data_IF_894202334235
#
_entry.id   IF_894202334235
#
_cell.length_a   1.000
_cell.length_b   1.000
_cell.length_c   1.000
_cell.angle_alpha   90.00
_cell.angle_beta   90.00
_cell.angle_gamma   90.00
#
_symmetry.space_group_name_H-M   'P 1'
#
loop_
_entity.id
_entity.type
_entity.pdbx_description
1 polymer ?
#
# COMPACT_ATOMS: atom_id res chain seq x y z
N UNK A 1 -29.96 48.80 -11.47
CA UNK A 1 -28.95 50.21 -10.74
C UNK A 1 -28.44 49.61 -8.92
N UNK A 2 -27.46 49.60 -8.17
CA UNK A 2 -27.24 50.89 -8.34
C UNK A 2 -25.58 50.56 -8.41
N UNK A 3 -24.90 51.11 -8.60
CA UNK A 3 -23.08 51.45 -7.95
C UNK A 3 -22.88 51.78 -7.30
N UNK A 4 -21.72 51.27 -6.96
CA UNK A 4 -21.03 52.22 -6.33
C UNK A 4 -19.23 51.64 -6.58
N UNK A 5 -19.09 53.02 -7.41
CA UNK A 5 -17.23 53.12 -7.19
C UNK A 5 -16.78 54.19 -6.43
N UNK A 6 -16.02 53.46 -5.55
CA UNK A 6 -14.59 54.65 -5.01
C UNK A 6 -13.24 53.98 -5.12
N UNK A 7 -12.33 54.49 -5.86
CA UNK A 7 -11.02 54.55 -6.54
C UNK A 7 -10.25 55.56 -5.24
N UNK A 8 -9.25 55.44 -5.68
CA UNK A 8 -7.40 56.05 -4.59
C UNK A 8 -7.06 55.63 -3.13
N UNK A 9 -5.64 55.56 -3.24
CA UNK A 9 -4.12 55.59 -3.71
C UNK A 9 -3.13 55.92 -2.55
N UNK A 10 -2.12 55.66 -2.74
CA UNK A 10 -0.88 56.39 -2.73
C UNK A 10 0.22 55.62 -2.01
N UNK A 11 2.09 55.60 -2.76
CA UNK A 11 3.12 54.91 -2.46
C UNK A 11 3.82 55.58 -1.90
N UNK A 12 4.63 54.91 -1.37
CA UNK A 12 5.88 55.80 -0.84
C UNK A 12 6.45 53.93 -0.09
N UNK A 13 8.25 53.59 -0.05
CA UNK A 13 9.02 54.68 -0.12
C UNK A 13 10.27 53.75 -0.14
N UNK A 14 11.48 53.84 -1.26
CA UNK A 14 12.71 53.13 -1.49
C UNK A 14 13.86 53.60 -0.01
N UNK A 15 14.47 52.18 0.42
CA UNK A 15 15.59 52.33 1.28
C UNK A 15 16.56 51.80 0.71
N UNK A 16 17.71 52.19 -0.27
CA UNK A 16 18.96 51.41 -0.92
C UNK A 16 20.01 51.51 0.80
N UNK A 17 20.66 50.59 0.92
CA UNK A 17 22.06 50.69 1.56
C UNK A 17 23.24 49.60 1.27
N UNK A 18 24.31 50.27 0.38
CA UNK A 18 25.13 49.41 0.16
C UNK A 18 26.06 48.21 1.39
N UNK A 19 26.95 47.57 0.91
CA UNK A 19 28.26 47.32 1.20
C UNK A 19 28.94 46.40 0.43
N UNK A 20 30.29 47.06 0.01
CA UNK A 20 30.95 46.02 -0.84
C UNK A 20 32.10 45.95 -0.25
N UNK A 21 32.66 44.53 0.01
CA UNK A 21 34.30 43.72 -0.16
C UNK A 21 34.42 42.57 -0.08
N UNK A 22 34.67 41.69 -0.86
CA UNK A 22 35.63 41.52 -1.68
C UNK A 22 37.20 41.40 -0.51
N UNK A 23 37.87 40.58 -0.25
CA UNK A 23 38.64 39.81 -1.64
C UNK A 23 39.59 38.40 -0.86
N UNK A 24 40.01 37.51 -2.14
CA UNK A 24 40.86 36.79 -2.46
C UNK A 24 42.55 36.33 -1.54
N UNK A 25 41.94 35.10 -1.12
CA UNK A 25 43.40 34.56 -0.34
C UNK A 25 43.55 33.16 -1.86
N UNK A 26 45.02 32.46 -2.11
CA UNK A 26 45.88 32.07 -3.32
C UNK A 26 45.69 31.28 -2.37
N UNK A 27 46.03 29.45 -2.96
CA UNK A 27 46.03 28.50 -3.00
C UNK A 27 47.44 27.98 -2.42
N UNK A 28 48.47 26.82 -1.94
CA UNK A 28 49.37 26.22 -2.44
C UNK A 28 48.93 25.04 -2.85
N UNK A 29 49.12 24.64 -4.17
CA UNK A 29 49.23 23.27 -4.91
C UNK A 29 50.29 22.26 -4.24
N UNK A 30 50.51 21.54 -4.05
CA UNK A 30 51.54 20.27 -3.92
C UNK A 30 52.15 19.58 -2.78
N UNK A 31 52.29 19.19 -2.29
CA UNK A 31 52.96 17.67 -1.80
C UNK A 31 52.19 16.34 -1.77
N UNK A 32 52.49 15.82 -2.73
CA UNK A 32 51.53 14.20 -3.38
C UNK A 32 52.84 13.53 -2.54
N UNK A 33 52.47 12.88 -1.30
CA UNK A 33 53.42 11.72 -0.80
C UNK A 33 52.30 10.61 -0.74
N UNK A 34 52.55 9.56 -1.63
CA UNK A 34 51.99 8.16 -2.11
C UNK A 34 52.49 7.57 -0.67
N UNK A 35 51.25 7.21 -0.08
CA UNK A 35 51.54 6.00 0.92
C UNK A 35 50.15 5.02 0.83
N UNK A 36 50.13 3.70 0.89
CA UNK A 36 49.61 2.79 0.23
C UNK A 36 48.31 2.66 1.12
N UNK A 37 47.17 3.36 0.39
CA UNK A 37 46.11 2.92 1.17
C UNK A 37 45.84 1.59 1.17
N UNK A 38 45.80 0.88 2.45
CA UNK A 38 45.55 -0.11 2.93
C UNK A 38 43.66 -0.48 2.21
N UNK A 39 43.48 -1.54 1.78
CA UNK A 39 42.58 -1.91 1.06
C UNK A 39 41.32 -1.82 2.10
N UNK A 40 40.43 -1.15 2.01
CA UNK A 40 39.26 -0.54 2.52
C UNK A 40 38.34 -1.82 1.72
N UNK A 41 38.31 -2.66 2.35
CA UNK A 41 37.36 -3.96 2.39
C UNK A 41 35.72 -3.46 2.39
N UNK A 42 35.44 -3.69 0.85
CA UNK A 42 33.77 -2.67 1.02
C UNK A 42 33.05 -3.51 1.97
N UNK A 43 32.19 -3.33 2.58
CA UNK A 43 31.34 -3.82 3.22
C UNK A 43 30.16 -4.63 2.65
N UNK A 44 30.12 -5.68 2.81
CA UNK A 44 29.39 -7.02 2.18
C UNK A 44 28.12 -6.60 2.10
N UNK A 45 27.58 -7.07 1.43
CA UNK A 45 26.24 -6.95 0.66
C UNK A 45 26.05 -8.26 1.17
N UNK A 46 25.23 -7.86 2.65
CA UNK A 46 24.72 -8.98 2.98
C UNK A 46 23.27 -8.12 3.36
N UNK A 47 22.35 -7.44 2.50
CA UNK A 47 21.40 -6.45 2.91
C UNK A 47 19.90 -7.54 2.16
N UNK A 48 19.81 -8.64 2.61
CA UNK A 48 18.97 -9.29 2.20
C UNK A 48 17.93 -9.01 3.03
N UNK A 49 17.39 -8.00 2.37
CA UNK A 49 15.80 -7.79 3.10
C UNK A 49 14.97 -8.80 2.97
N UNK A 50 14.53 -9.23 4.37
CA UNK A 50 13.41 -10.09 4.85
C UNK A 50 12.04 -9.82 3.59
N UNK A 51 11.74 -11.24 2.99
CA UNK A 51 10.48 -10.94 2.34
C UNK A 51 9.69 -9.98 2.90
N UNK A 52 8.85 -9.22 1.91
CA UNK A 52 7.26 -8.57 2.49
C UNK A 52 6.21 -9.18 2.94
N UNK A 53 5.43 -9.28 4.57
CA UNK A 53 4.95 -10.42 4.59
C UNK A 53 3.54 -9.48 4.25
N UNK A 54 2.34 -9.92 3.60
CA UNK A 54 0.79 -8.83 3.57
C UNK A 54 0.45 -9.02 5.19
N UNK A 55 -0.12 -8.20 5.51
CA UNK A 55 -1.34 -7.97 6.35
C UNK A 55 -2.21 -6.73 6.60
N UNK A 56 -2.83 -7.14 7.72
CA UNK A 56 -4.18 -5.70 8.11
C UNK A 56 -3.69 -4.50 7.51
N UNK A 57 -3.10 -3.54 7.14
CA UNK A 57 -2.23 -2.45 7.08
C UNK A 57 -2.00 -2.17 5.91
N UNK A 58 -1.94 -3.49 5.16
CA UNK A 58 -0.76 -2.92 4.07
C UNK A 58 0.87 -4.21 3.63
N UNK A 59 0.99 -4.26 2.56
CA UNK A 59 2.06 -4.82 2.46
C UNK A 59 3.12 -4.31 1.36
N UNK A 60 4.80 -4.46 1.70
CA UNK A 60 5.81 -4.01 1.07
C UNK A 60 5.45 -2.14 1.14
N UNK A 61 5.68 -1.38 0.10
CA UNK A 61 5.40 0.06 0.23
C UNK A 61 3.87 0.47 0.12
N UNK A 62 2.98 -0.44 -0.12
CA UNK A 62 1.66 -0.45 0.23
C UNK A 62 1.15 0.00 1.43
N UNK A 63 0.31 0.59 1.93
CA UNK A 63 -0.68 0.97 2.63
C UNK A 63 -2.15 1.52 2.81
N UNK A 64 -3.02 1.09 3.47
CA UNK A 64 -4.62 0.88 3.04
C UNK A 64 -4.49 2.53 3.26
N UNK A 65 -5.28 3.38 2.46
CA UNK A 65 -5.59 4.35 2.42
C UNK A 65 -4.72 5.26 1.72
N UNK A 66 -3.70 4.98 1.07
CA UNK A 66 -3.00 5.51 -0.11
C UNK A 66 -3.77 6.13 -1.41
N UNK A 67 -3.19 7.18 -1.83
CA UNK A 67 -3.86 7.70 -2.80
C UNK A 67 -3.64 6.82 -3.83
N UNK A 68 -4.46 6.76 -5.28
CA UNK A 68 -3.91 5.93 -6.44
C UNK A 68 -2.70 6.79 -7.42
N UNK A 69 -2.43 7.58 -7.16
CA UNK A 69 -0.89 8.33 -7.44
C UNK A 69 0.10 7.69 -6.47
N UNK A 70 -0.22 7.56 -5.45
CA UNK A 70 1.13 7.10 -4.06
C UNK A 70 1.31 5.49 -4.42
N UNK A 71 0.06 4.47 -4.34
CA UNK A 71 0.24 2.92 -5.14
C UNK A 71 0.82 3.28 -6.20
N UNK A 72 0.40 4.47 -7.76
CA UNK A 72 1.32 4.41 -8.77
C UNK A 72 2.75 4.70 -8.67
N UNK A 73 3.10 5.51 -7.84
CA UNK A 73 4.13 6.10 -7.31
C UNK A 73 5.40 4.76 -6.81
N UNK A 74 4.70 3.82 -6.03
CA UNK A 74 5.39 2.78 -5.62
C UNK A 74 5.12 1.49 -6.48
N UNK A 75 4.50 0.91 -7.04
CA UNK A 75 4.70 -0.48 -7.86
C UNK A 75 4.25 0.00 -9.61
N UNK A 76 3.54 1.01 -9.78
CA UNK A 76 3.48 1.38 -10.94
C UNK A 76 1.81 1.21 -11.31
N UNK A 77 1.53 2.18 -12.19
CA UNK A 77 0.20 2.19 -12.94
C UNK A 77 -0.24 0.65 -13.08
N UNK A 78 -1.77 0.51 -13.15
CA UNK A 78 -2.54 -0.74 -14.23
C UNK A 78 -1.75 -1.28 -15.19
N UNK A 79 -1.29 -2.60 -15.35
CA UNK A 79 -0.73 -3.33 -16.29
C UNK A 79 -1.73 -3.59 -17.18
N UNK A 80 -3.17 -3.48 -17.07
CA UNK A 80 -4.04 -3.39 -18.39
C UNK A 80 -4.87 -2.24 -18.36
N UNK A 81 -4.05 -0.86 -18.78
CA UNK A 81 -5.03 0.42 -18.76
C UNK A 81 -6.30 0.46 -19.69
N UNK A 82 -6.42 -0.22 -20.34
CA UNK A 82 -7.85 -0.73 -20.93
C UNK A 82 -8.69 -1.42 -20.80
N UNK A 83 -8.75 -2.04 -19.45
CA UNK A 83 -9.92 -2.82 -18.78
C UNK A 83 -10.89 -1.73 -17.95
N UNK A 84 -11.87 -2.61 -17.96
CA UNK A 84 -13.28 -1.90 -17.39
C UNK A 84 -13.06 -1.69 -15.80
N UNK A 85 -13.27 -0.28 -15.44
CA UNK A 85 -13.38 0.02 -14.12
C UNK A 85 -12.60 1.88 -14.45
N UNK A 86 -13.51 2.27 -12.56
CA UNK A 86 -13.20 4.25 -12.62
C UNK A 86 -12.72 3.89 -11.28
N UNK A 87 -11.02 4.38 -11.17
CA UNK A 87 -10.64 4.67 -9.88
C UNK A 87 -11.47 5.28 -8.69
N UNK A 88 -12.14 6.38 -9.55
CA UNK A 88 -13.20 7.83 -8.67
C UNK A 88 -14.45 6.95 -8.46
N UNK A 89 -15.27 5.90 -8.81
CA UNK A 89 -15.72 4.74 -8.27
C UNK A 89 -15.44 3.21 -7.56
N UNK A 90 -15.04 2.31 -8.30
CA UNK A 90 -13.97 1.46 -7.85
C UNK A 90 -13.44 0.66 -9.13
N UNK A 91 -12.00 0.54 -8.91
CA UNK A 91 -11.22 -0.31 -9.84
C UNK A 91 -10.47 -1.20 -9.38
N UNK A 92 -10.49 -2.53 -9.95
CA UNK A 92 -9.60 -3.57 -9.52
C UNK A 92 -8.59 -3.83 -10.34
N UNK A 93 -7.38 -3.57 -10.18
CA UNK A 93 -6.20 -4.11 -11.50
C UNK A 93 -4.96 -4.72 -10.74
N UNK A 94 -4.00 -4.97 -11.57
CA UNK A 94 -2.85 -5.42 -10.94
C UNK A 94 -1.92 -4.40 -11.65
N UNK A 95 -1.21 -3.86 -10.69
CA UNK A 95 0.29 -2.91 -10.42
C UNK A 95 1.21 -3.60 -11.52
N UNK A 96 1.58 -2.69 -12.39
CA UNK A 96 2.72 -3.07 -13.45
C UNK A 96 3.82 -3.92 -12.83
N UNK A 97 4.39 -3.41 -11.59
CA UNK A 97 5.24 -4.27 -10.72
C UNK A 97 4.91 -4.94 -9.79
N UNK A 98 3.56 -5.31 -9.85
CA UNK A 98 3.07 -6.28 -8.69
C UNK A 98 3.97 -7.31 -8.68
N UNK A 99 4.00 -8.28 -7.71
CA UNK A 99 4.30 -9.76 -7.68
C UNK A 99 3.52 -10.55 -8.65
N UNK A 100 3.74 -11.53 -9.03
CA UNK A 100 2.77 -12.41 -9.41
C UNK A 100 1.29 -12.89 -8.38
N UNK A 101 -0.12 -12.78 -8.45
CA UNK A 101 -0.96 -13.31 -8.11
C UNK A 101 -1.60 -11.64 -6.77
N UNK A 102 -0.79 -10.64 -6.47
CA UNK A 102 -1.12 -9.61 -6.48
C UNK A 102 -1.75 -8.77 -7.09
N UNK A 103 -2.84 -8.33 -6.52
CA UNK A 103 -3.89 -6.94 -7.09
C UNK A 103 -4.33 -6.03 -5.97
N UNK A 104 -4.79 -4.89 -6.59
CA UNK A 104 -5.41 -3.98 -5.58
C UNK A 104 -6.82 -3.44 -5.57
N UNK A 105 -7.55 -3.16 -4.99
CA UNK A 105 -8.60 -2.48 -5.13
C UNK A 105 -8.63 -0.37 -4.82
N UNK A 106 -9.24 0.07 -5.77
CA UNK A 106 -9.22 1.51 -5.68
C UNK A 106 -10.45 2.01 -5.69
N UNK A 107 -11.16 2.08 -4.63
CA UNK A 107 -12.55 3.27 -4.41
C UNK A 107 -11.89 4.39 -3.91
N UNK A 108 -12.95 5.30 -4.60
CA UNK A 108 -12.53 6.92 -3.97
C UNK A 108 -11.33 7.65 -4.44
N UNK A 109 -10.59 6.76 -5.35
CA UNK A 109 -9.44 7.11 -5.41
C UNK A 109 -8.35 6.65 -4.53
N UNK A 110 -8.68 5.91 -3.38
CA UNK A 110 -7.61 5.30 -2.15
C UNK A 110 -8.06 3.67 -2.78
N UNK A 111 -6.44 3.21 -2.04
CA UNK A 111 -6.44 1.92 -1.93
C UNK A 111 -7.13 1.08 -0.70
N UNK A 112 -8.07 0.43 -0.95
CA UNK A 112 -9.18 0.12 -0.14
C UNK A 112 -8.71 -1.53 0.23
N UNK A 113 -8.13 -2.17 -0.78
CA UNK A 113 -8.01 -3.31 -0.57
C UNK A 113 -6.76 -4.02 -1.24
N UNK A 114 -5.49 -4.61 -0.49
CA UNK A 114 -4.61 -5.94 -1.68
C UNK A 114 -5.15 -7.07 -1.27
N UNK A 115 -4.94 -7.70 -2.73
CA UNK A 115 -5.59 -8.66 -2.45
C UNK A 115 -4.84 -10.27 -2.91
N UNK A 116 -4.27 -11.60 -2.92
CA UNK A 116 -3.25 -12.19 -3.36
C UNK A 116 -4.32 -13.04 -3.97
N UNK A 117 -4.18 -13.86 -4.97
CA UNK A 117 -4.65 -14.77 -5.57
C UNK A 117 -3.32 -16.13 -5.64
N UNK A 118 -3.98 -17.23 -6.77
CA UNK A 118 -3.31 -18.10 -7.52
C UNK A 118 -2.28 -17.21 -7.94
N UNK A 119 -1.12 -18.07 -8.05
CA UNK A 119 0.57 -17.36 -8.42
C UNK A 119 0.71 -16.68 -7.37
N UNK A 120 0.41 -16.53 -6.53
CA UNK A 120 1.09 -15.79 -5.27
C UNK A 120 2.38 -16.70 -4.24
N UNK A 121 3.09 -16.42 -3.98
CA UNK A 121 4.23 -16.80 -3.57
C UNK A 121 4.07 -16.01 -1.46
N UNK A 122 3.93 -14.81 -1.53
CA UNK A 122 3.53 -13.99 -0.26
C UNK A 122 2.55 -14.40 1.06
N UNK A 123 3.10 -14.88 1.64
CA UNK A 123 2.83 -15.12 2.94
C UNK A 123 2.03 -13.74 3.38
N UNK A 124 1.12 -14.00 4.47
CA UNK A 124 0.66 -13.03 5.93
C UNK A 124 1.89 -12.93 6.60
N UNK A 125 1.46 -12.34 7.17
CA UNK A 125 2.29 -12.27 8.78
C UNK A 125 2.16 -13.35 10.00
N UNK A 126 1.72 -13.91 9.54
CA UNK A 126 1.19 -14.96 10.52
C UNK A 126 1.59 -16.39 9.32
N UNK A 127 2.02 -16.33 8.21
CA UNK A 127 3.00 -17.02 7.41
C UNK A 127 1.88 -17.74 7.00
N UNK A 128 0.42 -17.23 6.81
CA UNK A 128 0.21 -18.17 5.51
C UNK A 128 -0.03 -17.93 4.10
N UNK A 129 -0.15 -18.76 3.31
CA UNK A 129 -0.29 -18.41 1.88
C UNK A 129 -1.71 -18.91 1.21
N UNK A 130 -1.87 -18.78 0.00
CA UNK A 130 -2.95 -19.21 -0.82
C UNK A 130 -2.40 -20.84 -1.49
N UNK A 131 -3.68 -21.48 -1.07
CA UNK A 131 -3.26 -22.82 -1.23
C UNK A 131 -2.51 -23.73 0.04
N UNK A 132 -2.80 -22.77 1.46
CA UNK A 132 -3.17 -23.29 2.79
C UNK A 132 -4.45 -24.13 2.97
N UNK A 133 -4.19 -24.89 4.03
CA UNK A 133 -5.98 -25.34 4.34
C UNK A 133 -6.33 -24.46 5.34
N UNK A 134 -7.96 -24.05 5.39
CA UNK A 134 -8.38 -23.19 6.60
C UNK A 134 -7.98 -23.44 7.93
N UNK A 135 -7.51 -24.48 8.04
CA UNK A 135 -6.90 -25.01 8.97
C UNK A 135 -5.70 -24.63 9.86
N UNK A 136 -5.15 -23.77 8.88
CA UNK A 136 -4.12 -23.06 8.98
C UNK A 136 -4.11 -21.81 9.46
N UNK A 137 -4.91 -21.20 9.21
CA UNK A 137 -6.00 -19.67 9.70
C UNK A 137 -6.75 -19.92 10.93
N UNK A 138 -7.54 -21.02 11.13
CA UNK A 138 -7.78 -21.14 12.42
C UNK A 138 -7.21 -21.68 13.66
N UNK A 139 -6.15 -22.02 13.50
CA UNK A 139 -4.58 -22.37 14.59
C UNK A 139 -3.69 -20.85 14.51
N UNK A 140 -3.78 -20.13 13.18
CA UNK A 140 -3.03 -18.85 13.97
C UNK A 140 -3.94 -17.87 14.72
N UNK A 141 -5.21 -17.59 14.21
CA UNK A 141 -6.04 -16.46 14.93
C UNK A 141 -6.92 -17.36 16.13
N UNK A 142 -7.63 -18.18 16.14
CA UNK A 142 -8.24 -18.99 17.23
C UNK A 142 -9.32 -18.28 16.70
N UNK A 143 -9.95 -17.79 18.45
CA UNK A 143 -11.70 -17.46 18.33
C UNK A 143 -11.39 -15.83 17.48
N UNK A 144 -10.91 -15.08 17.09
CA UNK A 144 -10.78 -14.36 16.13
C UNK A 144 -11.74 -14.39 14.85
N UNK A 145 -11.30 -15.67 14.91
CA UNK A 145 -11.82 -15.70 12.90
C UNK A 145 -13.62 -15.91 13.50
N UNK A 146 -14.26 -14.57 12.66
CA UNK A 146 -15.18 -14.67 11.76
C UNK A 146 -15.59 -15.37 10.67
N UNK A 147 -15.79 -16.70 11.01
CA UNK A 147 -16.50 -17.71 10.07
C UNK A 147 -17.42 -18.08 9.22
N UNK A 148 -17.46 -17.63 8.18
CA UNK A 148 -19.19 -17.55 7.36
C UNK A 148 -19.02 -18.28 6.20
N UNK A 149 -20.33 -18.69 5.95
CA UNK A 149 -19.88 -19.42 4.30
C UNK A 149 -19.80 -18.38 2.95
N UNK A 150 -19.23 -19.02 1.99
CA UNK A 150 -18.87 -18.47 0.90
C UNK A 150 -20.12 -18.40 -0.15
N UNK A 151 -20.36 -17.70 -0.55
CA UNK A 151 -21.54 -17.13 -1.32
C UNK A 151 -21.76 -18.24 -2.79
N UNK A 152 -20.53 -18.44 -3.10
CA UNK A 152 -21.25 -19.04 -4.64
C UNK A 152 -19.93 -20.50 -4.66
N UNK A 153 -18.86 -20.97 -3.10
CA UNK A 153 -18.49 -22.16 -3.27
C UNK A 153 -18.85 -23.36 -2.78
N UNK A 154 -19.95 -23.92 -3.02
CA UNK A 154 -20.43 -24.85 -2.22
C UNK A 154 -20.53 -25.06 -1.02
N UNK A 155 -21.25 -26.03 -0.24
CA UNK A 155 -21.60 -26.15 1.37
C UNK A 155 -20.30 -25.80 2.24
N UNK A 156 -18.98 -25.98 1.81
CA UNK A 156 -17.72 -26.15 2.25
C UNK A 156 -17.27 -24.89 2.10
N UNK A 157 -17.00 -24.02 1.00
CA UNK A 157 -16.37 -22.93 0.75
C UNK A 157 -16.51 -21.47 2.03
N UNK A 158 -15.82 -21.22 2.33
CA UNK A 158 -15.81 -20.15 3.85
C UNK A 158 -15.35 -18.95 3.34
N UNK A 159 -15.43 -17.91 4.12
CA UNK A 159 -14.81 -16.30 4.26
C UNK A 159 -14.41 -16.84 5.86
N UNK A 160 -13.04 -16.78 5.81
CA UNK A 160 -12.54 -16.49 7.16
C UNK A 160 -11.90 -15.26 7.06
N UNK A 161 -13.12 -14.39 7.73
CA UNK A 161 -12.65 -12.96 8.50
C UNK A 161 -11.80 -12.57 9.52
N UNK A 162 -10.52 -12.05 9.88
CA UNK A 162 -10.04 -11.17 10.99
C UNK A 162 -9.92 -9.76 10.68
N UNK A 163 -10.49 -9.12 12.01
CA UNK A 163 -10.56 -8.02 12.11
C UNK A 163 -9.32 -7.57 13.27
N UNK A 164 -8.76 -6.37 13.61
CA UNK A 164 -7.07 -6.34 13.93
C UNK A 164 -6.91 -4.98 14.48
N UNK A 165 -8.02 -3.87 13.86
CA UNK A 165 -8.32 -2.47 14.55
C UNK A 165 -9.85 -2.41 14.54
N UNK A 166 -10.23 -1.06 14.51
CA UNK A 166 -11.81 -0.83 14.37
C UNK A 166 -12.72 -1.10 15.29
N UNK A 167 -14.23 -0.93 15.43
CA UNK A 167 -14.90 -1.14 15.43
C UNK A 167 -16.11 -2.09 15.02
N UNK A 168 -15.64 -3.26 15.23
CA UNK A 168 -15.91 -4.33 14.30
C UNK A 168 -17.00 -5.15 14.96
N UNK A 169 -18.19 -4.97 15.66
CA UNK A 169 -18.74 -6.02 16.45
C UNK A 169 -20.03 -6.50 15.33
N UNK A 170 -20.09 -5.68 14.51
CA UNK A 170 -21.40 -6.15 13.48
C UNK A 170 -21.28 -7.31 12.60
N UNK A 171 -21.95 -7.96 12.46
CA UNK A 171 -21.35 -9.27 10.64
C UNK A 171 -20.83 -8.59 9.67
N UNK A 172 -21.38 -7.35 9.36
CA UNK A 172 -20.80 -6.57 8.33
C UNK A 172 -20.24 -5.21 8.68
N UNK A 173 -18.86 -5.08 8.54
CA UNK A 173 -18.23 -3.90 9.13
C UNK A 173 -18.12 -2.53 8.44
N UNK A 174 -18.83 -1.38 8.95
CA UNK A 174 -18.45 -0.32 8.04
C UNK A 174 -17.54 0.29 8.40
N UNK A 175 -16.69 0.09 9.36
CA UNK A 175 -16.31 0.91 9.82
C UNK A 175 -14.42 1.43 9.03
N UNK A 176 -14.33 2.37 8.41
CA UNK A 176 -13.63 2.72 7.45
C UNK A 176 -12.28 2.77 7.95
N UNK A 177 -12.03 3.14 9.40
CA UNK A 177 -11.02 2.56 10.21
C UNK A 177 -10.42 1.28 10.30
N UNK A 178 -11.58 0.84 10.16
CA UNK A 178 -11.36 -1.00 10.49
C UNK A 178 -10.23 -1.54 9.67
N UNK A 179 -9.36 -2.38 10.03
CA UNK A 179 -8.06 -3.07 9.24
C UNK A 179 -8.11 -4.53 9.37
N UNK A 180 -8.25 -5.44 8.41
CA UNK A 180 -8.40 -6.60 8.63
C UNK A 180 -8.11 -7.79 7.27
N UNK A 181 -7.81 -8.98 7.63
CA UNK A 181 -7.55 -9.90 6.51
C UNK A 181 -8.45 -10.89 6.22
N UNK A 182 -9.05 -10.96 5.13
CA UNK A 182 -9.85 -12.33 4.53
C UNK A 182 -9.57 -13.28 4.22
N UNK A 183 -9.82 -14.54 4.57
CA UNK A 183 -9.32 -16.04 3.69
C UNK A 183 -10.42 -16.24 2.83
N UNK A 184 -10.47 -16.76 1.62
CA UNK A 184 -11.55 -17.03 1.19
C UNK A 184 -10.95 -18.68 0.74
N UNK A 185 -11.87 -19.49 1.15
CA UNK A 185 -11.26 -21.01 0.96
C UNK A 185 -12.49 -21.77 -0.50
N UNK A 186 -11.93 -22.76 -1.31
CA UNK A 186 -12.85 -23.73 -2.05
C UNK A 186 -13.75 -24.66 -1.10
N UNK A 187 -14.12 -25.31 -1.95
CA UNK A 187 -14.94 -26.45 -1.49
C UNK A 187 -14.52 -27.13 -0.33
N UNK A 188 -12.98 -27.77 -0.70
CA UNK A 188 -11.95 -28.59 -0.29
C UNK A 188 -11.40 -28.08 0.91
N UNK A 189 -11.92 -26.59 1.84
CA UNK A 189 -10.70 -25.67 2.39
C UNK A 189 -9.92 -25.49 2.04
N UNK A 190 -9.28 -25.39 0.87
CA UNK A 190 -7.85 -24.77 0.64
C UNK A 190 -8.01 -23.94 0.45
N UNK A 191 -7.31 -21.98 0.77
CA UNK A 191 -6.86 -20.59 0.70
C UNK A 191 -6.75 -20.76 -0.45
N UNK A 192 -8.18 -20.02 -1.63
CA UNK A 192 -7.45 -19.76 -2.97
C UNK A 192 -7.05 -18.03 -3.04
N UNK A 193 -7.69 -17.00 -2.51
CA UNK A 193 -7.77 -15.77 -2.43
C UNK A 193 -7.34 -15.55 -0.57
N UNK A 194 -6.68 -14.09 -0.44
CA UNK A 194 -6.16 -13.52 0.62
C UNK A 194 -6.03 -11.62 0.38
N UNK A 195 -7.39 -11.40 1.18
CA UNK A 195 -7.54 -10.40 1.32
C UNK A 195 -7.20 -9.20 2.51
N UNK A 196 -6.64 -8.26 2.52
CA UNK A 196 -6.48 -7.21 3.43
C UNK A 196 -6.30 -6.27 2.96
N UNK A 197 -7.29 -5.30 4.23
CA UNK A 197 -7.87 -4.15 3.93
C UNK A 197 -8.68 -3.30 4.95
N UNK A 198 -9.90 -2.51 4.53
CA UNK A 198 -10.80 -2.23 5.32
C UNK A 198 -11.79 -2.79 5.42
N UNK A 199 -13.34 -2.22 4.86
CA UNK A 199 -14.06 -2.47 4.70
C UNK A 199 -14.70 -3.45 3.45
N UNK A 200 -13.45 -3.48 2.82
CA UNK A 200 -14.10 -4.03 1.21
C UNK A 200 -13.12 -5.11 1.06
N UNK A 201 -12.19 -6.10 2.44
CA UNK A 201 -12.05 -6.98 2.52
C UNK A 201 -13.36 -8.47 2.09
N UNK A 202 -14.89 -7.40 3.07
CA UNK A 202 -15.89 -8.18 2.82
C UNK A 202 -16.82 -8.69 1.46
N UNK A 203 -16.38 -7.60 0.20
CA UNK A 203 -17.16 -7.47 -0.99
C UNK A 203 -17.27 -9.26 -1.10
N UNK A 204 -18.14 -9.45 -1.45
CA UNK A 204 -18.40 -10.95 -2.46
C UNK A 204 -18.41 -10.64 -3.91
N UNK A 205 -18.74 -9.62 -4.64
CA UNK A 205 -18.10 -9.31 -5.66
C UNK A 205 -16.83 -8.41 -5.54
N UNK A 206 -16.76 -8.70 -7.26
CA UNK A 206 -15.14 -7.23 -6.94
C UNK A 206 -15.69 -6.31 -7.28
N UNK A 207 -15.06 -5.16 -8.06
CA UNK A 207 -15.56 -3.56 -9.14
C UNK A 207 -16.51 -4.20 -9.83
N UNK A 208 -17.68 -3.39 -9.84
CA UNK A 208 -18.80 -4.16 -11.51
C UNK A 208 -18.96 -3.17 -12.49
#
# INVERSE_FOLDING_TARGET
MTRYRIAFAAALTLALTTACSREDGPAPSENVTSEPKEAVEAPGDDDRAEPATLGAEGWGPLRIGMSLDEVTAAIGADAQPDAFGDPAECDEYRPARAPAGLFVMIEENRLTRISLSDESDIATREGIRVGDPAGAVTRAYGDRVHDSPHEYVGPQGRYLTVWTTGDTPAPYVEDEAARGIRYETDETRTVRTIHAGGPSIQYVEGCL
#
